data_IF_199109925429
#
_entry.id   IF_199109925429
#
_cell.length_a   1.000
_cell.length_b   1.000
_cell.length_c   1.000
_cell.angle_alpha   90.00
_cell.angle_beta   90.00
_cell.angle_gamma   90.00
#
_symmetry.space_group_name_H-M   'P 1'
#
loop_
_entity.id
_entity.type
_entity.pdbx_description
1 polymer ?
#
# COMPACT_ATOMS: atom_id res chain seq x y z
N UNK A 1 4.98 7.12 -16.27
CA UNK A 1 5.46 8.32 -15.23
C UNK A 1 6.76 8.24 -14.51
N UNK A 2 7.59 9.40 -14.59
CA UNK A 2 8.20 9.54 -14.54
C UNK A 2 9.51 9.04 -13.19
N UNK A 3 9.01 9.42 -11.71
CA UNK A 3 9.77 9.18 -10.75
C UNK A 3 8.73 8.20 -9.97
N UNK A 4 9.78 7.63 -8.76
CA UNK A 4 9.19 6.31 -8.10
C UNK A 4 8.09 7.19 -7.01
N UNK A 5 8.31 8.30 -6.89
CA UNK A 5 7.34 9.14 -6.35
C UNK A 5 6.01 9.58 -6.80
N UNK A 6 6.32 9.97 -8.10
CA UNK A 6 5.33 10.14 -8.69
C UNK A 6 3.92 8.88 -9.30
N UNK A 7 4.69 7.44 -8.75
CA UNK A 7 4.21 6.63 -9.02
C UNK A 7 3.20 5.98 -7.92
N UNK A 8 3.95 6.17 -6.47
CA UNK A 8 3.48 6.39 -5.59
C UNK A 8 2.54 6.80 -4.92
N UNK A 9 2.63 8.27 -5.40
CA UNK A 9 0.96 9.57 -5.42
C UNK A 9 -0.07 8.42 -6.52
N UNK A 10 0.35 8.34 -7.60
CA UNK A 10 -0.86 7.31 -8.46
C UNK A 10 -1.40 6.33 -7.83
N UNK A 11 -0.30 5.62 -7.31
CA UNK A 11 -1.31 4.77 -6.40
C UNK A 11 -2.11 4.79 -5.49
N UNK A 12 -2.01 5.24 -4.49
CA UNK A 12 -2.28 6.45 -3.46
C UNK A 12 -4.30 6.71 -4.02
N UNK A 13 -3.87 7.53 -5.01
CA UNK A 13 -5.23 8.42 -5.99
C UNK A 13 -5.77 7.24 -6.27
N UNK A 14 -5.43 5.82 -6.83
CA UNK A 14 -5.88 4.95 -7.40
C UNK A 14 -6.87 3.77 -6.45
N UNK A 15 -5.63 3.86 -4.84
CA UNK A 15 -6.98 3.20 -4.29
C UNK A 15 -7.97 4.04 -3.85
N UNK A 16 -7.87 5.22 -3.56
CA UNK A 16 -8.71 6.30 -3.07
C UNK A 16 -9.77 6.30 -3.97
N UNK A 17 -9.89 5.76 -5.30
CA UNK A 17 -10.77 6.03 -6.17
C UNK A 17 -11.46 4.78 -5.65
N UNK A 18 -10.94 3.49 -6.09
CA UNK A 18 -11.55 2.05 -5.98
C UNK A 18 -12.17 1.41 -4.80
N UNK A 19 -11.33 2.27 -3.59
CA UNK A 19 -12.83 2.04 -2.26
C UNK A 19 -13.68 3.05 -2.53
N UNK A 20 -13.37 3.76 -2.31
CA UNK A 20 -15.07 4.84 -3.00
C UNK A 20 -15.88 4.37 -3.46
N UNK A 21 -15.60 4.27 -5.00
CA UNK A 21 -16.06 3.48 -5.51
C UNK A 21 -16.80 1.92 -5.24
N UNK A 22 -15.97 1.44 -4.63
CA UNK A 22 -16.86 0.30 -3.91
C UNK A 22 -17.47 0.15 -2.81
N UNK A 23 -18.19 1.24 -2.16
CA UNK A 23 -18.74 2.05 -1.53
C UNK A 23 -17.97 2.38 0.52
N UNK A 24 -16.94 2.35 0.37
CA UNK A 24 -16.42 2.75 1.58
C UNK A 24 -15.73 4.20 1.74
N UNK A 25 -15.89 4.53 2.80
CA UNK A 25 -15.48 5.42 2.93
C UNK A 25 -13.35 5.58 3.42
N UNK A 26 -13.31 6.50 3.00
CA UNK A 26 -11.52 6.94 3.06
C UNK A 26 -10.88 8.30 4.12
N UNK A 27 -10.04 7.80 4.52
CA UNK A 27 -9.40 8.88 5.30
C UNK A 27 -8.10 9.17 5.28
N UNK A 28 -7.07 9.89 5.13
CA UNK A 28 -5.85 9.91 5.10
C UNK A 28 -5.38 10.60 6.48
N UNK A 29 -4.18 10.18 6.79
CA UNK A 29 -3.34 10.63 7.61
C UNK A 29 -2.28 11.65 7.71
N UNK A 30 -3.13 12.56 8.51
CA UNK A 30 -2.39 14.07 8.76
C UNK A 30 -0.59 14.05 8.30
N UNK A 31 -0.07 13.06 9.68
CA UNK A 31 1.31 12.86 9.60
C UNK A 31 2.09 11.89 9.07
N UNK A 32 3.41 12.31 8.41
CA UNK A 32 3.85 11.21 7.15
C UNK A 32 4.98 9.84 7.89
N UNK A 33 4.89 10.01 9.48
CA UNK A 33 5.10 9.27 10.36
C UNK A 33 4.37 8.24 10.19
N UNK A 34 3.30 8.38 9.55
CA UNK A 34 2.48 6.77 9.87
C UNK A 34 2.73 5.68 8.63
N UNK A 35 2.42 4.57 9.47
CA UNK A 35 3.03 3.58 8.52
C UNK A 35 2.05 2.85 7.91
N UNK A 36 0.73 3.43 7.36
CA UNK A 36 0.17 3.40 6.07
C UNK A 36 0.00 4.55 5.72
N UNK A 37 -0.72 4.43 4.42
CA UNK A 37 -1.07 5.47 3.19
C UNK A 37 -2.46 6.18 3.64
N UNK A 38 -3.73 4.97 3.94
CA UNK A 38 -4.97 5.18 4.08
C UNK A 38 -5.81 4.84 5.54
N UNK A 39 -6.36 5.01 5.50
CA UNK A 39 -7.51 4.14 6.47
C UNK A 39 -8.85 4.49 5.35
N UNK A 40 -9.70 2.96 5.62
CA UNK A 40 -11.16 2.93 5.33
C UNK A 40 -12.18 1.97 5.88
N UNK A 41 -12.86 2.72 5.68
CA UNK A 41 -14.19 2.34 7.03
C UNK A 41 -14.60 0.97 6.52
N UNK A 42 -14.67 -0.40 6.74
CA UNK A 42 -14.99 -0.91 6.70
C UNK A 42 -16.00 -1.81 7.41
N UNK A 43 -17.54 -1.35 6.98
CA UNK A 43 -18.97 -1.81 7.60
C UNK A 43 -18.70 -1.17 9.01
N UNK A 44 -18.26 -0.34 9.75
CA UNK A 44 -17.80 0.36 10.72
C UNK A 44 -16.28 -0.36 11.49
N UNK A 45 -15.56 -0.85 10.86
CA UNK A 45 -14.39 -1.22 11.10
C UNK A 45 -13.07 -0.71 10.56
N UNK A 46 -12.55 0.49 11.00
CA UNK A 46 -11.43 1.04 10.64
C UNK A 46 -10.18 0.28 10.17
N UNK A 47 -9.70 0.41 8.49
CA UNK A 47 -8.17 -0.37 8.04
C UNK A 47 -7.11 0.44 7.61
N UNK A 48 -6.63 0.07 8.14
CA UNK A 48 -5.16 1.16 7.77
C UNK A 48 -4.78 -0.04 6.65
N UNK A 49 -4.52 0.83 5.39
CA UNK A 49 -4.02 0.30 4.40
C UNK A 49 -2.92 1.10 3.83
N UNK A 50 -1.67 -0.05 3.65
CA UNK A 50 -0.59 0.07 3.11
C UNK A 50 -0.54 0.07 1.48
N UNK A 51 -0.07 1.30 0.55
CA UNK A 51 -0.41 0.80 -0.85
C UNK A 51 1.17 1.17 -1.41
N UNK A 52 0.85 0.25 -2.43
CA UNK A 52 2.76 -0.29 -3.35
C UNK A 52 2.12 0.18 -4.58
N UNK A 53 2.95 0.66 -5.61
CA UNK A 53 3.38 0.60 -6.71
C UNK A 53 4.39 -0.56 -7.31
N UNK A 54 3.55 -1.36 -8.39
CA UNK A 54 4.90 -2.57 -8.39
C UNK A 54 5.08 -3.03 -10.19
N UNK A 55 6.21 -2.88 -10.70
CA UNK A 55 6.34 -3.70 -11.53
C UNK A 55 6.73 -5.27 -11.89
N UNK A 56 6.70 -6.35 -12.58
CA UNK A 56 6.78 -7.13 -12.42
C UNK A 56 5.71 -7.78 -11.59
N UNK A 57 6.58 -9.09 -11.12
CA UNK A 57 5.86 -9.87 -9.73
C UNK A 57 5.64 -9.81 -8.57
N UNK A 58 6.83 -8.82 -8.18
CA UNK A 58 7.37 -8.67 -6.90
C UNK A 58 6.52 -6.83 -6.38
N UNK A 59 6.06 -6.97 -5.19
CA UNK A 59 5.90 -5.58 -4.43
C UNK A 59 6.67 -6.10 -3.33
N UNK A 60 7.45 -4.99 -3.76
CA UNK A 60 8.78 -4.42 -2.52
C UNK A 60 7.87 -3.89 -1.01
N UNK A 61 8.54 -4.72 0.32
CA UNK A 61 7.65 -4.17 1.07
C UNK A 61 8.33 -3.45 2.63
N UNK A 62 9.92 -3.32 1.92
CA UNK A 62 10.44 -2.65 2.85
C UNK A 62 10.45 -1.56 2.14
N UNK A 63 10.84 -0.72 3.24
CA UNK A 63 11.18 1.11 3.77
C UNK A 63 12.58 1.26 3.51
N UNK A 64 12.74 2.26 2.17
CA UNK A 64 14.44 2.60 2.35
C UNK A 64 14.19 4.00 2.18
N UNK A 65 15.22 4.52 3.38
CA UNK A 65 15.34 6.10 3.72
C UNK A 65 16.73 6.31 3.38
N UNK A 66 16.77 7.23 2.38
CA UNK A 66 18.30 8.26 2.70
C UNK A 66 18.48 9.20 3.40
N UNK A 67 19.52 9.16 3.98
CA UNK A 67 20.13 10.31 4.84
C UNK A 67 21.37 10.75 4.56
N UNK A 68 22.13 11.52 5.06
CA UNK A 68 23.13 12.05 5.38
C UNK A 68 24.70 11.30 5.34
N UNK A 69 23.90 10.22 6.42
CA UNK A 69 24.80 8.84 6.72
C UNK A 69 24.60 7.54 5.54
N UNK A 70 23.83 7.41 4.59
CA UNK A 70 23.46 6.68 3.54
C UNK A 70 22.11 6.12 3.44
N UNK A 71 21.83 5.12 3.42
CA UNK A 71 20.78 4.18 4.09
C UNK A 71 20.12 3.96 5.15
N UNK A 72 18.77 3.73 5.00
CA UNK A 72 18.01 2.96 6.53
C UNK A 72 17.23 2.13 5.51
N UNK A 73 17.56 0.66 5.71
CA UNK A 73 15.98 -0.48 5.19
C UNK A 73 15.52 -0.26 6.45
N UNK A 74 14.33 -0.22 6.34
CA UNK A 74 13.25 -0.69 7.19
C UNK A 74 12.24 -1.63 6.75
N UNK A 75 11.89 -2.44 7.75
CA UNK A 75 11.21 -3.53 7.20
C UNK A 75 9.84 -3.26 8.48
N UNK A 76 8.57 -4.07 7.84
CA UNK A 76 7.29 -3.82 8.19
C UNK A 76 7.35 -4.43 9.47
N UNK A 77 6.99 -3.57 10.36
CA UNK A 77 6.53 -3.83 11.86
C UNK A 77 5.11 -4.76 12.10
N UNK A 78 5.02 -5.70 12.73
CA UNK A 78 4.02 -5.95 13.66
C UNK A 78 2.81 -4.68 13.74
N UNK A 79 1.79 -5.33 13.01
CA UNK A 79 0.64 -4.17 12.93
C UNK A 79 0.55 -2.49 11.79
N UNK A 80 1.95 -2.71 11.51
CA UNK A 80 2.04 -1.69 10.87
C UNK A 80 0.59 -1.01 10.06
N UNK A 81 -0.32 -2.24 9.19
CA UNK A 81 -1.27 -2.02 8.39
C UNK A 81 -2.41 -3.30 9.02
N UNK A 82 -3.19 -3.22 8.43
CA UNK A 82 -4.17 -4.20 8.14
C UNK A 82 -4.14 -4.89 6.42
N UNK A 83 -4.78 -4.10 5.45
CA UNK A 83 -4.53 -4.45 4.24
C UNK A 83 -3.30 -3.57 3.89
N UNK A 84 -2.95 -4.51 2.32
CA UNK A 84 -2.05 -4.05 1.75
C UNK A 84 -2.54 -4.15 -0.03
N UNK A 85 -2.63 -2.63 -0.21
CA UNK A 85 -2.71 -2.33 -2.07
C UNK A 85 -1.62 -2.44 -2.58
N UNK A 86 -2.09 -3.27 -3.92
CA UNK A 86 -0.62 -2.85 -4.96
C UNK A 86 -1.76 -2.83 -5.82
N UNK A 87 -0.73 -1.89 -6.90
CA UNK A 87 -1.10 -1.17 -8.06
C UNK A 87 0.03 -2.04 -9.06
N UNK A 88 0.02 -2.71 -10.09
CA UNK A 88 0.60 -3.20 -10.97
C UNK A 88 0.85 -2.04 -12.13
N UNK A 89 2.26 -1.57 -12.82
CA UNK A 89 2.38 -1.05 -14.00
C UNK A 89 1.56 -1.67 -15.13
N UNK A 90 0.53 -2.90 -15.07
CA UNK A 90 -0.39 -3.15 -16.03
C UNK A 90 -1.25 -2.89 -15.51
N UNK A 91 -1.86 -1.63 -14.85
CA UNK A 91 -3.13 -1.30 -14.29
C UNK A 91 -3.72 -2.30 -13.34
N UNK A 92 -2.94 -3.70 -12.69
CA UNK A 92 -4.13 -4.48 -12.18
C UNK A 92 -3.96 -4.34 -10.82
N UNK A 93 -5.14 -3.97 -9.39
CA UNK A 93 -5.28 -4.01 -8.60
C UNK A 93 -5.35 -5.03 -7.67
N UNK A 94 -4.75 -4.80 -6.78
CA UNK A 94 -4.34 -6.12 -5.60
C UNK A 94 -4.96 -5.89 -4.37
N UNK A 95 -5.55 -6.43 -3.77
CA UNK A 95 -5.92 -5.77 -2.12
C UNK A 95 -5.91 -7.47 -1.26
N UNK A 96 -4.57 -6.93 -0.73
CA UNK A 96 -4.16 -8.44 0.24
C UNK A 96 -4.56 -8.03 1.97
N UNK A 97 -5.82 -8.64 2.27
CA UNK A 97 -6.23 -8.53 3.87
C UNK A 97 -5.38 -9.05 5.03
N UNK A 98 -3.91 -8.57 4.69
CA UNK A 98 -2.79 -8.89 5.58
C UNK A 98 -1.72 -8.31 5.96
N UNK A 99 -1.55 -8.01 6.94
CA UNK A 99 0.06 -7.43 7.14
C UNK A 99 1.24 -8.06 7.29
N UNK A 100 1.94 -8.09 6.31
CA UNK A 100 3.29 -8.98 6.17
C UNK A 100 4.57 -8.36 6.57
N UNK A 101 4.19 -8.57 8.07
CA UNK A 101 5.56 -8.31 9.53
C UNK A 101 7.11 -8.85 8.78
N UNK A 102 8.43 -8.03 8.99
CA UNK A 102 9.59 -8.48 8.48
C UNK A 102 9.38 -8.87 6.96
N UNK A 103 8.89 -9.54 6.36
CA UNK A 103 8.95 -9.52 5.07
C UNK A 103 9.58 -8.91 4.07
N UNK A 104 10.44 -9.31 2.70
CA UNK A 104 11.17 -8.49 2.30
C UNK A 104 10.19 -8.16 1.08
N UNK A 105 8.80 -8.92 0.11
CA UNK A 105 8.10 -8.97 -0.73
C UNK A 105 7.46 -9.72 -0.57
N UNK A 106 6.20 -9.32 -1.56
CA UNK A 106 5.50 -10.65 -1.73
C UNK A 106 5.11 -10.05 -3.09
N UNK A 107 4.12 -11.56 -3.56
CA UNK A 107 3.71 -11.99 -5.22
C UNK A 107 2.81 -11.83 -5.00
N UNK A 108 2.00 -10.90 -5.34
CA UNK A 108 0.30 -10.94 -5.39
C UNK A 108 -0.41 -12.23 -6.32
N UNK A 109 -1.31 -12.70 -5.89
CA UNK A 109 -1.92 -14.44 -6.43
C UNK A 109 -3.36 -13.60 -7.33
N UNK A 110 -3.87 -14.19 -8.36
CA UNK A 110 -5.00 -14.16 -9.22
C UNK A 110 -6.09 -13.87 -7.82
N UNK A 111 -5.97 -14.77 -7.02
CA UNK A 111 -6.94 -14.76 -5.61
C UNK A 111 -7.08 -12.97 -4.92
N UNK A 112 -6.03 -12.50 -4.96
CA UNK A 112 -6.04 -10.70 -4.34
C UNK A 112 -6.15 -10.06 -5.08
N UNK A 113 -6.89 -10.21 -6.46
CA UNK A 113 -7.58 -9.07 -7.32
C UNK A 113 -8.39 -8.35 -6.55
N UNK A 114 -8.48 -7.21 -6.26
CA UNK A 114 -9.20 -6.00 -5.69
C UNK A 114 -10.69 -6.40 -6.25
N UNK A 115 -11.55 -6.69 -5.67
CA UNK A 115 -12.66 -7.20 -5.31
C UNK A 115 -13.73 -6.94 -4.55
N UNK A 116 -13.96 -5.48 -4.33
CA UNK A 116 -14.64 -5.13 -3.19
C UNK A 116 -16.44 -4.48 -3.52
#
# INVERSE_FOLDING_TARGET
MRTTQRKGDYAVTRAIASFTKAGLDVSLPITESASYDIVVDDNGKLKKVQVRYFSGRLVELRRIHSNSKGYVIKKTKKNAYDWLYALSDTNKEYLIKECFENRRSVTPQPSHLFNL
#
